data_IF_796417295892
#
_entry.id   IF_796417295892
#
_cell.length_a   1.000
_cell.length_b   1.000
_cell.length_c   1.000
_cell.angle_alpha   90.00
_cell.angle_beta   90.00
_cell.angle_gamma   90.00
#
_symmetry.space_group_name_H-M   'P 1'
#
loop_
_entity.id
_entity.type
_entity.pdbx_description
1 polymer ?
#
# COMPACT_ATOMS: atom_id res chain seq x y z
N UNK A 1 -3.18 -57.69 42.52
CA UNK A 1 -3.31 -56.41 42.60
C UNK A 1 -2.00 -55.38 42.15
N UNK A 2 -2.63 -54.39 41.49
CA UNK A 2 -3.74 -53.54 41.40
C UNK A 2 -3.32 -52.44 40.74
N UNK A 3 -4.04 -51.98 39.95
CA UNK A 3 -4.26 -50.77 39.33
C UNK A 3 -3.04 -49.68 39.10
N UNK A 4 -2.92 -48.79 37.86
CA UNK A 4 -3.42 -47.81 37.66
C UNK A 4 -2.45 -46.69 37.92
N UNK A 5 -2.11 -45.83 37.04
CA UNK A 5 -1.70 -44.70 37.00
C UNK A 5 -1.28 -44.38 35.22
N UNK A 6 -2.52 -43.96 33.94
CA UNK A 6 -2.60 -43.94 33.34
C UNK A 6 -3.61 -42.52 33.19
N UNK A 7 -3.09 -41.28 33.28
CA UNK A 7 -4.05 -40.22 32.71
C UNK A 7 -3.36 -38.89 33.21
N UNK A 8 -1.96 -38.45 32.46
CA UNK A 8 -1.56 -36.88 32.89
C UNK A 8 -1.14 -36.54 31.43
N UNK A 9 -0.87 -37.54 30.90
CA UNK A 9 -0.40 -36.64 29.56
C UNK A 9 -1.30 -36.02 28.12
N UNK A 10 -2.68 -36.05 28.48
CA UNK A 10 -4.08 -35.74 27.41
C UNK A 10 -4.12 -34.17 27.72
N UNK A 11 -4.08 -33.33 28.55
CA UNK A 11 -4.50 -32.25 29.12
C UNK A 11 -3.19 -31.19 28.43
N UNK A 12 -1.98 -31.36 27.85
CA UNK A 12 -1.17 -30.28 27.80
C UNK A 12 -1.14 -29.81 26.45
N UNK A 13 -1.30 -30.29 25.79
CA UNK A 13 -1.08 -30.72 24.18
C UNK A 13 -2.29 -29.91 23.36
N UNK A 14 -3.39 -29.41 24.43
CA UNK A 14 -4.33 -28.44 23.74
C UNK A 14 -4.37 -27.02 24.08
N UNK A 15 -3.37 -26.62 25.05
CA UNK A 15 -3.23 -25.07 25.42
C UNK A 15 -2.50 -24.13 24.90
N UNK A 16 -1.66 -24.80 23.96
CA UNK A 16 -0.32 -24.26 23.07
C UNK A 16 -0.95 -24.27 21.65
N UNK A 17 -2.46 -24.48 20.88
CA UNK A 17 -2.53 -24.56 20.13
C UNK A 17 -3.45 -23.08 19.74
N UNK A 18 -3.70 -22.12 20.47
CA UNK A 18 -4.65 -21.17 20.42
C UNK A 18 -3.93 -19.85 20.80
N UNK A 19 -2.97 -19.36 20.98
CA UNK A 19 -1.94 -18.17 20.88
C UNK A 19 -1.36 -18.03 19.88
N UNK A 20 -1.85 -18.63 18.72
CA UNK A 20 -0.69 -17.61 17.29
C UNK A 20 -1.71 -17.37 16.41
N UNK A 21 -3.43 -16.62 16.68
CA UNK A 21 -4.15 -15.88 16.00
C UNK A 21 -4.63 -14.59 16.18
N UNK A 22 -3.82 -13.86 17.30
CA UNK A 22 -4.43 -12.94 17.54
C UNK A 22 -3.23 -11.54 16.71
N UNK A 23 -2.31 -12.29 16.61
CA UNK A 23 -1.15 -11.16 15.78
C UNK A 23 -1.38 -10.47 14.24
N UNK A 24 -2.57 -10.49 13.49
CA UNK A 24 -3.16 -10.46 12.18
C UNK A 24 -4.07 -9.09 12.17
N UNK A 25 -4.69 -8.71 12.96
CA UNK A 25 -5.33 -7.73 13.00
C UNK A 25 -4.74 -6.18 13.39
N UNK A 26 -3.48 -5.60 14.01
CA UNK A 26 -3.38 -4.29 14.04
C UNK A 26 -2.70 -3.64 13.17
N UNK A 27 -2.54 -4.25 11.88
CA UNK A 27 -1.92 -3.73 10.74
C UNK A 27 -3.03 -3.45 9.43
N UNK A 28 -4.39 -3.07 9.53
CA UNK A 28 -5.97 -3.14 8.47
C UNK A 28 -5.81 -1.80 8.65
N UNK A 29 -5.39 -0.63 9.86
CA UNK A 29 -5.86 -0.03 9.78
C UNK A 29 -5.15 1.78 9.71
N UNK A 30 -4.08 1.34 8.57
CA UNK A 30 -3.52 2.21 8.06
C UNK A 30 -2.82 1.56 6.77
N UNK A 31 -1.84 2.67 6.25
CA UNK A 31 -1.31 1.99 4.87
C UNK A 31 -0.16 1.57 4.99
N UNK A 32 0.57 0.27 4.85
CA UNK A 32 1.69 0.44 4.97
C UNK A 32 3.07 0.51 3.80
N UNK A 33 3.38 1.61 4.28
CA UNK A 33 4.04 2.46 3.55
C UNK A 33 5.79 1.19 3.75
N UNK A 34 6.68 1.75 2.61
CA UNK A 34 8.00 0.97 2.41
C UNK A 34 8.65 2.63 1.92
N UNK A 35 10.05 2.16 1.74
CA UNK A 35 10.87 2.96 1.58
C UNK A 35 11.15 2.62 0.00
N UNK A 36 11.89 3.58 -0.82
CA UNK A 36 11.90 3.46 -2.31
C UNK A 36 12.78 1.56 -2.72
N UNK A 37 13.74 1.51 -2.44
CA UNK A 37 14.45 0.18 -2.14
C UNK A 37 14.24 -0.92 -2.46
N UNK A 38 13.21 -1.06 -1.13
CA UNK A 38 12.20 -2.09 -0.37
C UNK A 38 11.10 -2.26 -0.87
N UNK A 39 10.33 -1.20 -1.55
CA UNK A 39 9.43 -1.58 -2.11
C UNK A 39 9.18 -1.37 -3.49
N UNK A 40 10.22 -1.20 -4.50
CA UNK A 40 10.26 -1.48 -5.64
C UNK A 40 10.97 -2.71 -5.71
N UNK A 41 11.57 -3.18 -4.90
CA UNK A 41 12.15 -4.93 -4.80
C UNK A 41 11.04 -5.66 -4.74
N UNK A 42 9.96 -5.72 -3.71
CA UNK A 42 8.94 -6.33 -3.25
C UNK A 42 7.64 -6.34 -4.39
N UNK A 43 7.53 -4.99 -5.09
CA UNK A 43 6.59 -5.43 -6.13
C UNK A 43 6.76 -6.00 -7.06
N UNK A 44 8.25 -6.31 -7.61
CA UNK A 44 8.46 -7.27 -8.30
C UNK A 44 8.72 -8.59 -7.92
N UNK A 45 8.87 -8.86 -6.78
CA UNK A 45 8.89 -10.15 -6.22
C UNK A 45 7.50 -11.04 -6.29
N UNK A 46 6.77 -10.08 -5.61
CA UNK A 46 4.86 -10.17 -5.15
C UNK A 46 4.03 -10.25 -7.01
N UNK A 47 4.69 -9.68 -7.95
CA UNK A 47 3.93 -9.33 -8.79
C UNK A 47 2.70 -7.94 -9.01
N UNK A 48 2.96 -7.36 -8.05
CA UNK A 48 2.44 -6.28 -7.53
C UNK A 48 2.71 -4.89 -8.21
N UNK A 49 2.23 -4.08 -8.41
CA UNK A 49 2.45 -2.50 -8.81
C UNK A 49 2.56 -1.69 -7.65
N UNK A 50 3.78 -0.76 -8.13
CA UNK A 50 4.10 0.00 -6.95
C UNK A 50 3.55 0.98 -7.00
N UNK A 51 3.07 2.17 -5.94
CA UNK A 51 2.62 3.41 -5.75
C UNK A 51 3.73 3.89 -5.26
N UNK A 52 4.44 5.14 -5.84
CA UNK A 52 5.05 5.81 -5.27
C UNK A 52 4.65 7.44 -5.04
N UNK A 53 4.39 7.68 -3.65
CA UNK A 53 3.95 8.86 -2.93
C UNK A 53 5.21 10.16 -2.43
N UNK A 54 5.45 11.13 -3.82
CA UNK A 54 6.51 12.02 -3.17
C UNK A 54 5.74 13.35 -2.15
N UNK A 55 6.41 13.55 -1.34
CA UNK A 55 5.61 14.83 -0.55
C UNK A 55 6.94 14.96 0.42
N UNK A 56 6.46 16.24 0.86
CA UNK A 56 8.10 16.88 1.67
C UNK A 56 7.26 17.33 3.63
N UNK A 57 7.57 17.41 4.37
CA UNK A 57 6.84 18.21 5.75
C UNK A 57 6.72 19.50 5.33
N UNK A 58 7.01 20.57 4.65
CA UNK A 58 6.47 21.84 4.33
C UNK A 58 5.11 21.84 3.04
N UNK A 59 4.85 20.53 2.88
CA UNK A 59 4.08 20.87 1.55
C UNK A 59 1.98 20.62 2.34
N UNK A 60 1.42 21.58 2.28
CA UNK A 60 0.25 21.53 3.06
C UNK A 60 -0.92 20.56 2.55
N UNK A 61 -0.59 20.80 1.24
CA UNK A 61 -1.68 19.38 0.00
C UNK A 61 -1.12 17.68 0.62
N UNK A 62 0.30 18.12 0.86
CA UNK A 62 0.64 16.23 1.52
C UNK A 62 -0.40 15.75 3.02
N UNK A 63 -0.07 17.17 3.52
CA UNK A 63 -0.40 16.93 5.18
C UNK A 63 -2.24 16.52 4.59
N UNK A 64 -2.54 17.68 3.53
CA UNK A 64 -4.20 17.51 3.43
C UNK A 64 -4.23 16.10 3.15
N UNK A 65 -3.71 15.19 2.17
CA UNK A 65 -3.71 14.27 1.79
C UNK A 65 -3.56 12.63 2.66
N UNK A 66 -2.78 13.24 3.50
CA UNK A 66 -2.32 12.08 4.57
C UNK A 66 -3.69 11.88 5.57
N UNK A 67 -4.68 13.41 5.56
CA UNK A 67 -5.85 13.44 6.56
C UNK A 67 -6.89 13.08 6.01
N UNK A 68 -7.45 13.53 4.99
CA UNK A 68 -8.45 13.05 4.48
C UNK A 68 -8.27 11.82 3.27
N UNK A 69 -7.56 11.34 2.76
CA UNK A 69 -7.39 10.79 1.82
C UNK A 69 -6.91 9.12 2.44
N UNK A 70 -5.59 9.26 2.95
CA UNK A 70 -4.99 8.08 3.03
C UNK A 70 -5.58 7.53 5.02
N UNK A 71 -6.42 8.05 5.07
CA UNK A 71 -7.33 7.51 6.91
C UNK A 71 -9.06 6.81 6.02
N UNK A 72 -8.87 7.14 4.93
CA UNK A 72 -10.24 6.12 4.68
C UNK A 72 -10.47 4.77 4.47
N UNK A 73 -11.22 3.70 5.48
CA UNK A 73 -10.85 2.67 5.23
C UNK A 73 -10.70 2.07 4.06
N UNK A 74 -11.54 1.92 3.02
CA UNK A 74 -11.43 1.58 1.42
C UNK A 74 -10.30 2.12 1.12
N UNK A 75 -9.55 3.63 1.30
CA UNK A 75 -8.28 3.39 0.24
C UNK A 75 -7.45 2.47 0.81
N UNK A 76 -6.99 2.83 2.04
CA UNK A 76 -6.31 1.51 3.05
C UNK A 76 -5.92 0.04 2.94
N UNK A 77 -7.59 -0.38 2.82
CA UNK A 77 -7.99 -1.68 2.25
C UNK A 77 -7.58 -1.94 0.81
N UNK A 78 -7.86 -1.13 -0.20
CA UNK A 78 -7.65 -1.16 -1.48
C UNK A 78 -6.22 -1.03 -1.93
N UNK A 79 -5.85 -0.25 -1.53
CA UNK A 79 -4.11 -0.11 -1.60
C UNK A 79 -3.21 -1.03 -0.92
N UNK A 80 -3.06 -1.28 0.14
CA UNK A 80 -2.86 -2.50 0.65
C UNK A 80 -2.94 -3.94 0.41
N UNK A 81 -4.00 -3.84 -0.08
CA UNK A 81 -4.26 -5.35 -0.96
C UNK A 81 -3.30 -5.68 -2.55
N UNK A 82 -3.75 -4.51 -2.99
CA UNK A 82 -3.29 -4.74 -4.58
C UNK A 82 -1.86 -3.67 -5.01
N UNK A 83 -1.29 -2.91 -4.14
CA UNK A 83 -0.06 -2.20 -4.57
C UNK A 83 0.48 -2.80 -3.13
N UNK A 84 1.86 -2.51 -3.84
CA UNK A 84 3.11 -1.81 -3.04
C UNK A 84 3.14 -0.24 -2.64
N UNK A 85 2.85 0.29 -1.75
CA UNK A 85 3.06 2.12 -1.17
C UNK A 85 4.48 2.52 -0.91
N UNK A 86 4.80 3.42 -1.51
CA UNK A 86 6.38 3.44 -1.24
C UNK A 86 6.24 5.00 -1.03
N UNK A 87 6.62 5.86 -0.36
CA UNK A 87 6.61 6.94 0.22
C UNK A 87 8.18 7.87 0.41
N UNK A 88 8.17 8.68 -0.22
CA UNK A 88 9.49 9.30 -0.97
C UNK A 88 9.50 10.76 -0.32
N UNK A 89 10.31 11.01 0.53
CA UNK A 89 10.37 12.32 1.38
C UNK A 89 11.34 12.95 -0.02
N UNK A 90 10.71 14.14 -0.49
CA UNK A 90 11.61 14.96 -1.87
C UNK A 90 12.62 15.37 -1.38
N UNK A 91 12.81 16.23 0.11
CA UNK A 91 13.44 16.88 0.16
C UNK A 91 14.94 15.94 0.72
N UNK A 92 14.68 15.03 1.40
CA UNK A 92 15.86 13.84 1.66
C UNK A 92 16.54 12.85 0.14
N UNK A 93 15.89 12.83 -0.75
CA UNK A 93 15.84 12.02 -1.71
C UNK A 93 15.77 12.95 -3.16
N UNK A 94 15.98 14.30 -3.01
CA UNK A 94 16.24 15.13 -4.00
C UNK A 94 16.51 14.12 -5.72
N UNK A 95 17.56 13.35 -5.58
CA UNK A 95 17.94 12.45 -6.91
C UNK A 95 17.01 11.73 -7.40
N UNK A 96 16.53 11.05 -6.40
CA UNK A 96 15.04 10.67 -7.28
C UNK A 96 14.03 11.53 -7.62
N UNK A 97 13.68 12.41 -6.56
CA UNK A 97 12.44 13.45 -7.22
C UNK A 97 12.66 13.54 -8.62
N UNK A 98 13.78 14.04 -8.82
CA UNK A 98 14.49 14.72 -10.25
C UNK A 98 14.17 13.40 -11.25
N UNK A 99 14.96 12.28 -10.73
CA UNK A 99 14.76 11.21 -11.69
C UNK A 99 13.29 10.85 -12.22
N UNK A 100 12.02 10.70 -11.14
CA UNK A 100 10.94 11.00 -11.62
C UNK A 100 9.97 11.93 -12.09
N UNK A 101 11.02 13.25 -12.44
CA UNK A 101 10.41 14.53 -12.82
C UNK A 101 9.15 14.84 -12.37
N UNK A 102 9.51 15.07 -10.46
CA UNK A 102 8.76 15.74 -9.75
C UNK A 102 9.01 16.86 -9.94
N UNK A 103 7.90 18.15 -10.07
CA UNK A 103 7.97 19.53 -10.14
C UNK A 103 7.34 19.89 -9.54
N UNK A 104 6.30 19.10 -8.31
CA UNK A 104 5.57 19.92 -7.26
C UNK A 104 4.73 18.93 -6.54
N UNK A 105 4.23 19.24 -5.21
CA UNK A 105 3.80 17.95 -4.20
C UNK A 105 2.69 18.22 -3.79
N UNK A 106 1.85 17.48 -3.58
CA UNK A 106 2.50 15.78 -3.77
C UNK A 106 2.29 15.52 -5.16
N UNK A 107 3.43 14.24 -5.47
CA UNK A 107 3.27 13.33 -6.78
C UNK A 107 3.22 12.08 -6.52
N UNK A 108 1.92 11.32 -6.81
CA UNK A 108 1.40 10.20 -7.36
C UNK A 108 1.79 9.73 -8.42
N UNK A 109 3.14 8.56 -8.16
CA UNK A 109 3.73 7.70 -9.49
C UNK A 109 3.18 6.42 -9.44
N UNK A 110 2.61 6.04 -10.41
CA UNK A 110 2.32 4.18 -10.32
C UNK A 110 3.20 3.59 -11.63
N UNK A 111 3.97 2.41 -11.18
CA UNK A 111 4.90 1.30 -11.95
C UNK A 111 3.99 0.49 -12.02
N UNK A 112 4.60 -0.51 -13.15
CA UNK A 112 3.60 -1.76 -13.00
C UNK A 112 4.68 -2.79 -12.53
N UNK A 113 4.15 -3.98 -12.43
CA UNK A 113 4.55 -5.50 -12.00
C UNK A 113 6.49 -5.58 -12.04
N UNK A 114 7.00 -4.90 -13.13
CA UNK A 114 8.55 -5.16 -13.46
C UNK A 114 9.03 -3.57 -13.40
N UNK A 115 8.62 -2.50 -12.36
CA UNK A 115 9.11 -1.44 -12.09
C UNK A 115 9.38 -0.58 -13.06
N UNK A 116 8.49 -0.60 -14.12
CA UNK A 116 8.46 0.76 -15.60
C UNK A 116 6.98 1.05 -15.14
N UNK A 117 7.15 2.54 -15.67
CA UNK A 117 6.35 3.73 -15.19
C UNK A 117 5.51 3.14 -15.86
N UNK A 118 4.32 3.79 -15.40
CA UNK A 118 2.62 3.71 -15.66
C UNK A 118 2.38 5.25 -16.34
N UNK A 119 2.34 5.99 -15.21
CA UNK A 119 1.78 7.23 -15.30
C UNK A 119 2.41 8.20 -13.74
N UNK A 120 1.75 9.63 -13.68
CA UNK A 120 1.84 10.27 -13.07
C UNK A 120 0.80 10.91 -12.56
N UNK A 121 0.37 11.60 -11.37
CA UNK A 121 -0.52 12.49 -11.21
C UNK A 121 -0.04 13.45 -9.78
N UNK A 122 0.20 14.66 -10.32
CA UNK A 122 0.56 15.47 -9.78
C UNK A 122 -0.75 16.22 -8.57
N UNK A 123 -0.59 16.52 -7.45
CA UNK A 123 -1.53 17.65 -6.59
C UNK A 123 -2.02 17.00 -5.43
N UNK A 124 -2.82 17.38 -4.91
CA UNK A 124 -4.05 16.30 -3.96
C UNK A 124 -5.07 15.62 -4.70
N UNK A 125 -5.23 14.28 -4.32
CA UNK A 125 -6.69 13.55 -4.50
C UNK A 125 -7.45 13.40 -3.35
N UNK A 126 -9.01 13.77 -3.45
CA UNK A 126 -10.08 13.43 -3.09
C UNK A 126 -10.06 11.73 -2.73
N UNK A 127 -10.39 11.00 -1.63
CA UNK A 127 -10.82 9.91 -1.49
C UNK A 127 -11.32 8.83 -2.43
N UNK A 128 -12.11 9.51 -3.12
CA UNK A 128 -13.35 9.09 -4.24
C UNK A 128 -12.47 9.06 -5.63
N UNK A 129 -11.68 10.04 -5.79
CA UNK A 129 -10.72 10.33 -6.64
C UNK A 129 -9.72 9.52 -6.62
N UNK A 130 -8.75 9.24 -5.76
CA UNK A 130 -7.69 8.42 -5.28
C UNK A 130 -8.21 6.88 -5.70
N UNK A 131 -9.36 6.42 -4.82
CA UNK A 131 -9.72 5.13 -4.81
C UNK A 131 -9.84 4.86 -6.82
N UNK A 132 -10.70 5.90 -7.44
CA UNK A 132 -11.34 5.42 -8.50
C UNK A 132 -9.70 5.10 -9.70
N UNK A 133 -8.69 5.79 -9.33
CA UNK A 133 -7.32 5.76 -9.96
C UNK A 133 -6.53 4.65 -9.54
N UNK A 134 -7.01 4.43 -8.60
CA UNK A 134 -6.28 3.07 -8.04
C UNK A 134 -6.67 1.87 -8.72
N UNK A 135 -7.78 1.74 -9.29
CA UNK A 135 -8.79 0.53 -9.49
C UNK A 135 -8.81 0.53 -11.07
N UNK A 136 -8.60 2.14 -11.52
CA UNK A 136 -8.03 2.31 -13.51
C UNK A 136 -7.07 1.43 -13.52
N UNK A 137 -5.73 1.91 -12.28
CA UNK A 137 -4.42 1.34 -12.73
C UNK A 137 -4.63 -0.05 -12.22
N UNK A 138 -5.32 -0.71 -11.26
CA UNK A 138 -4.76 -2.07 -10.71
C UNK A 138 -5.49 -2.96 -12.05
N UNK A 139 -6.97 -2.67 -12.18
CA UNK A 139 -7.68 -3.23 -13.39
C UNK A 139 -6.94 -3.11 -14.74
N UNK A 140 -5.67 -2.73 -14.94
CA UNK A 140 -5.08 -2.24 -16.37
C UNK A 140 -5.56 -1.53 -17.53
N UNK A 141 -6.63 -1.08 -17.10
CA UNK A 141 -7.53 -0.31 -17.72
C UNK A 141 -6.66 0.74 -18.78
N UNK A 142 -5.76 1.75 -17.95
CA UNK A 142 -4.85 2.58 -18.57
C UNK A 142 -4.40 2.06 -20.49
N UNK A 143 -4.40 0.87 -19.75
CA UNK A 143 -3.95 -0.06 -21.44
C UNK A 143 -5.06 0.54 -22.75
N UNK A 144 -6.31 0.58 -22.28
CA UNK A 144 -7.28 0.22 -23.41
C UNK A 144 -8.18 1.46 -23.45
N UNK A 145 -8.30 2.12 -22.23
CA UNK A 145 -8.53 3.41 -22.04
C UNK A 145 -8.70 4.59 -21.05
N UNK A 146 -8.58 5.94 -21.47
CA UNK A 146 -8.38 7.05 -20.76
C UNK A 146 -8.87 6.91 -19.45
N UNK A 147 -8.69 7.65 -18.15
CA UNK A 147 -9.35 7.70 -17.24
C UNK A 147 -10.83 8.19 -17.05
N UNK A 148 -11.21 9.33 -17.77
CA UNK A 148 -12.29 9.51 -18.19
C UNK A 148 -13.28 8.47 -18.73
N UNK A 149 -13.13 7.81 -19.49
CA UNK A 149 -13.70 6.85 -20.12
C UNK A 149 -14.21 5.49 -18.76
N UNK A 150 -13.48 5.45 -18.25
CA UNK A 150 -13.62 4.25 -17.34
C UNK A 150 -13.90 4.99 -16.13
N UNK A 151 -14.18 6.57 -15.44
CA UNK A 151 -14.50 6.99 -14.77
C UNK A 151 -16.36 7.34 -14.91
N UNK A 152 -16.75 6.93 -16.13
CA UNK A 152 -18.23 6.61 -16.40
C UNK A 152 -19.01 5.78 -16.29
N UNK A 153 -18.03 4.03 -16.03
CA UNK A 153 -18.69 3.04 -16.48
C UNK A 153 -19.10 3.14 -14.69
#
# INVERSE_FOLDING_TARGET
MGFHTRTAHTAMVVAMAISLAVAASADASQIRWYDYAEGTSLGKQKGKKVLLFFWADWCESCEQMKKETFRVPDVIAFLNKNFIPVKIDSENEKRLASQYMVRGLPTTWFLNERGERIGSRPGFMPPDLFLAILKYMHSDSYRSMSFSEFAKK
#
